data_IF_296503980982
#
_entry.id   IF_296503980982
#
_cell.length_a   1.000
_cell.length_b   1.000
_cell.length_c   1.000
_cell.angle_alpha   90.00
_cell.angle_beta   90.00
_cell.angle_gamma   90.00
#
_symmetry.space_group_name_H-M   'P 1'
#
loop_
_entity.id
_entity.type
_entity.pdbx_description
1 polymer ?
#
# COMPACT_ATOMS: atom_id res chain seq x y z
N UNK A 1 4.48 -7.98 7.68
CA UNK A 1 3.74 -7.99 6.45
C UNK A 1 2.38 -7.24 7.00
N UNK A 2 2.12 -6.22 6.04
CA UNK A 2 0.37 -5.73 6.34
C UNK A 2 -0.52 -6.66 5.44
N UNK A 3 -1.47 -7.42 6.60
CA UNK A 3 -2.71 -8.22 5.71
C UNK A 3 -3.67 -7.45 5.81
N UNK A 4 -4.37 -7.94 4.68
CA UNK A 4 -5.85 -7.06 4.55
C UNK A 4 -6.95 -7.64 5.75
N UNK A 5 -6.53 -9.36 5.98
CA UNK A 5 -7.37 -9.78 7.23
C UNK A 5 -7.16 -9.22 8.33
N UNK A 6 -7.97 -8.92 9.43
CA UNK A 6 -8.06 -7.93 10.19
C UNK A 6 -8.08 -8.95 11.30
N UNK A 7 -6.93 -9.09 12.20
CA UNK A 7 -7.26 -9.60 13.64
C UNK A 7 -8.36 -9.07 14.29
N UNK A 8 -9.32 -10.56 15.60
CA UNK A 8 -10.00 -9.88 15.96
C UNK A 8 -9.52 -9.34 17.30
N UNK A 9 -8.28 -9.02 17.57
CA UNK A 9 -7.40 -7.88 18.87
C UNK A 9 -7.76 -6.88 18.11
N UNK A 10 -6.88 -6.64 16.91
CA UNK A 10 -7.26 -5.16 16.31
C UNK A 10 -8.53 -4.66 16.07
N UNK A 11 -9.57 -5.45 15.53
CA UNK A 11 -11.16 -5.02 15.18
C UNK A 11 -11.04 -4.74 16.51
N UNK A 12 -11.26 -5.21 18.29
CA UNK A 12 -11.75 -4.84 18.85
C UNK A 12 -10.81 -3.71 19.67
N UNK A 13 -9.79 -3.27 19.83
CA UNK A 13 -8.90 -2.01 20.13
C UNK A 13 -8.93 -1.00 19.49
N UNK A 14 -9.45 -0.65 18.20
CA UNK A 14 -9.27 0.18 17.48
C UNK A 14 -10.43 0.34 17.19
N UNK A 15 -11.97 -0.59 17.76
CA UNK A 15 -13.24 0.06 17.44
C UNK A 15 -14.15 -0.10 16.18
N UNK A 16 -13.85 -1.59 15.65
CA UNK A 16 -14.14 -1.73 14.50
C UNK A 16 -15.45 -1.94 14.63
N UNK A 17 -15.88 -2.66 15.94
CA UNK A 17 -17.61 -2.62 16.16
C UNK A 17 -18.87 -1.92 15.29
N UNK A 18 -17.91 -0.39 15.15
CA UNK A 18 -18.80 0.32 14.67
C UNK A 18 -19.01 0.15 13.51
N UNK A 19 -18.52 -0.65 12.70
CA UNK A 19 -18.52 -0.84 11.23
C UNK A 19 -19.05 -2.31 11.04
N UNK A 20 -19.84 -2.85 12.00
CA UNK A 20 -20.41 -4.40 11.80
C UNK A 20 -19.32 -5.66 11.57
N UNK A 21 -19.73 -6.20 10.50
CA UNK A 21 -19.39 -7.74 10.64
C UNK A 21 -17.58 -7.67 9.78
N UNK A 22 -16.75 -8.40 10.77
CA UNK A 22 -15.15 -8.03 10.67
C UNK A 22 -14.33 -8.64 9.36
N UNK A 23 -15.38 -9.77 9.24
CA UNK A 23 -15.06 -10.85 8.05
C UNK A 23 -15.19 -10.20 6.74
N UNK A 24 -16.36 -9.46 6.51
CA UNK A 24 -16.98 -8.81 5.29
C UNK A 24 -16.05 -7.73 5.46
N UNK A 25 -15.36 -6.87 5.89
CA UNK A 25 -14.21 -5.85 5.98
C UNK A 25 -13.24 -6.42 5.86
N UNK A 26 -12.63 -7.08 6.12
CA UNK A 26 -11.32 -8.09 5.69
C UNK A 26 -11.43 -8.56 4.48
N UNK A 27 -12.09 -8.71 4.05
CA UNK A 27 -12.62 -9.05 2.61
C UNK A 27 -12.09 -8.16 1.54
N UNK A 28 -12.40 -6.53 2.27
CA UNK A 28 -12.39 -5.60 0.92
C UNK A 28 -11.14 -4.95 1.94
N UNK A 29 -10.14 -5.29 2.53
CA UNK A 29 -9.34 -4.30 3.30
C UNK A 29 -8.22 -4.48 2.17
N UNK A 30 -8.13 -5.07 1.40
CA UNK A 30 -6.54 -5.06 0.12
C UNK A 30 -6.17 -3.58 0.37
N UNK A 31 -7.13 -2.42 -0.22
CA UNK A 31 -6.52 -1.10 -0.32
C UNK A 31 -6.18 -0.29 0.92
N UNK A 32 -6.77 -0.41 1.95
CA UNK A 32 -6.17 -0.18 3.50
C UNK A 32 -4.65 -0.67 4.19
N UNK A 33 -4.82 -2.20 3.60
CA UNK A 33 -3.25 -2.52 4.09
C UNK A 33 -2.39 -2.49 2.71
N UNK A 34 -2.53 -2.25 1.73
CA UNK A 34 -2.10 -0.96 0.68
C UNK A 34 -1.49 -0.05 1.36
N UNK A 35 -2.19 0.91 1.39
CA UNK A 35 -2.17 2.26 2.42
C UNK A 35 -1.16 2.59 2.90
N UNK A 36 -1.47 1.23 4.01
CA UNK A 36 -0.15 1.49 5.14
C UNK A 36 0.68 1.07 5.06
N UNK A 37 1.19 -0.15 3.79
CA UNK A 37 2.49 -0.02 3.77
C UNK A 37 2.61 1.18 2.51
N UNK A 38 1.91 1.79 1.86
CA UNK A 38 2.57 3.22 1.53
C UNK A 38 3.07 3.47 2.22
N UNK A 39 2.28 4.38 3.47
CA UNK A 39 2.62 4.94 4.61
C UNK A 39 3.54 4.90 5.29
N UNK A 40 4.04 3.49 5.70
CA UNK A 40 5.22 3.40 6.07
C UNK A 40 6.97 3.22 5.11
N UNK A 41 6.31 3.22 4.17
CA UNK A 41 7.48 3.09 3.19
C UNK A 41 8.14 4.69 2.98
N UNK A 42 7.41 5.46 3.13
CA UNK A 42 7.19 6.80 3.16
C UNK A 42 7.68 7.40 3.94
N UNK A 43 7.91 6.75 5.60
CA UNK A 43 8.15 6.78 6.83
C UNK A 43 7.22 8.04 7.24
N UNK A 44 5.92 8.16 7.23
CA UNK A 44 4.95 8.59 7.60
C UNK A 44 4.14 8.02 8.59
N UNK A 45 3.49 8.17 9.20
CA UNK A 45 2.18 8.00 10.50
C UNK A 45 1.50 6.43 9.44
N UNK A 46 1.57 5.68 10.46
CA UNK A 46 0.38 4.58 9.03
C UNK A 46 -0.27 3.76 10.26
N UNK A 47 -1.63 4.11 10.23
CA UNK A 47 -3.00 4.08 11.44
C UNK A 47 -2.45 2.34 10.98
N UNK A 48 -3.62 1.31 12.04
CA UNK A 48 -3.85 0.93 12.02
C UNK A 48 -4.61 -0.06 10.48
N UNK A 49 -4.95 -0.81 10.10
CA UNK A 49 -6.12 -1.49 9.25
C UNK A 49 -7.24 -1.00 9.54
N UNK A 50 -8.07 -1.05 10.56
CA UNK A 50 -9.23 -1.03 11.08
C UNK A 50 -9.37 0.37 11.58
N UNK A 51 -8.33 1.36 11.69
CA UNK A 51 -7.96 2.80 11.56
C UNK A 51 -8.35 3.64 10.51
N UNK A 52 -7.35 3.01 9.29
CA UNK A 52 -7.86 3.32 7.87
C UNK A 52 -9.31 2.83 7.45
N UNK A 53 -9.77 1.86 7.75
CA UNK A 53 -11.00 1.25 6.98
C UNK A 53 -11.93 2.40 7.45
N UNK A 54 -11.85 2.74 8.94
CA UNK A 54 -12.93 3.81 9.86
C UNK A 54 -13.03 5.13 8.81
N UNK A 55 -11.91 5.69 8.51
CA UNK A 55 -11.29 6.67 8.21
C UNK A 55 -11.91 6.50 6.71
N UNK A 56 -11.76 5.25 5.79
CA UNK A 56 -12.37 5.68 4.50
C UNK A 56 -13.43 5.04 4.24
N UNK A 57 -14.59 4.77 5.33
CA UNK A 57 -16.02 4.58 5.30
C UNK A 57 -16.59 5.68 5.92
N UNK A 58 -16.25 6.82 6.70
CA UNK A 58 -15.84 8.27 7.12
C UNK A 58 -16.32 9.04 5.49
N UNK A 59 -15.31 8.72 4.64
CA UNK A 59 -15.07 9.34 3.55
C UNK A 59 -15.50 9.11 2.38
N UNK A 60 -16.62 8.49 2.56
CA UNK A 60 -17.18 7.41 1.64
C UNK A 60 -16.27 6.91 0.61
N UNK A 61 -14.63 6.65 0.79
CA UNK A 61 -13.93 5.84 0.02
C UNK A 61 -14.46 4.52 0.08
N UNK A 62 -14.80 4.06 0.62
CA UNK A 62 -15.35 2.36 0.58
C UNK A 62 -16.48 2.29 -0.65
N UNK A 63 -16.46 0.95 -1.75
CA UNK A 63 -17.39 0.85 -2.29
C UNK A 63 -17.70 -0.91 -2.15
N UNK A 64 -19.01 -1.30 -2.48
CA UNK A 64 -19.16 -2.76 -2.54
C UNK A 64 -17.74 -3.60 -2.95
N UNK A 65 -16.76 -3.19 -4.01
CA UNK A 65 -15.96 -3.96 -4.12
C UNK A 65 -15.20 -3.36 -3.39
N UNK A 66 -14.93 -2.98 -2.83
CA UNK A 66 -13.30 -2.39 -2.34
C UNK A 66 -13.35 -1.01 -2.45
N UNK A 67 -12.19 -0.18 -2.06
CA UNK A 67 -11.83 1.21 -1.83
C UNK A 67 -11.47 1.74 -3.33
N UNK A 68 -11.65 3.12 -3.64
CA UNK A 68 -11.72 3.57 -4.64
C UNK A 68 -10.23 4.43 -4.69
N UNK A 69 -10.16 4.40 -6.02
CA UNK A 69 -8.65 4.64 -6.35
C UNK A 69 -8.36 6.02 -6.04
N UNK A 70 -8.93 6.88 -6.69
CA UNK A 70 -8.84 8.27 -5.94
C UNK A 70 -9.19 8.77 -4.83
N UNK A 71 -10.05 8.01 -4.13
CA UNK A 71 -10.07 7.88 -2.46
C UNK A 71 -9.02 7.82 -2.15
N UNK A 72 -8.00 6.43 -2.17
CA UNK A 72 -7.04 5.96 -1.60
C UNK A 72 -6.08 6.57 -1.96
N UNK A 73 -6.03 7.61 -2.65
CA UNK A 73 -4.62 8.97 -3.12
C UNK A 73 -5.05 9.98 -2.59
N UNK A 74 -6.07 10.63 -2.23
CA UNK A 74 -6.83 11.52 -1.20
C UNK A 74 -6.91 11.48 0.14
N UNK A 75 -6.52 10.49 0.56
CA UNK A 75 -6.41 9.62 1.92
C UNK A 75 -4.86 9.53 2.30
N UNK A 76 -3.80 8.99 1.35
CA UNK A 76 -2.26 9.04 0.81
C UNK A 76 -2.00 10.18 1.19
N UNK A 77 -2.55 11.48 0.55
CA UNK A 77 -2.26 12.72 0.52
C UNK A 77 -2.05 13.44 2.03
N UNK A 78 -3.53 13.23 2.48
CA UNK A 78 -3.67 13.51 4.15
C UNK A 78 -3.09 13.24 4.75
N UNK A 79 -2.13 12.23 4.88
CA UNK A 79 -0.94 11.87 5.36
C UNK A 79 0.40 12.30 4.87
N UNK A 80 0.54 13.33 3.98
CA UNK A 80 1.57 13.69 3.84
C UNK A 80 2.76 12.85 2.52
N UNK A 81 1.71 12.52 1.35
CA UNK A 81 2.06 11.60 0.70
C UNK A 81 1.31 11.55 -0.41
N UNK A 82 1.52 12.34 -1.34
CA UNK A 82 0.37 13.07 -2.16
C UNK A 82 0.24 11.74 -3.36
N UNK A 83 -0.90 11.18 -3.56
CA UNK A 83 -0.85 10.30 -4.45
C UNK A 83 -1.71 10.33 -5.94
N UNK A 84 -1.72 10.04 -7.19
CA UNK A 84 -2.70 10.41 -8.23
C UNK A 84 -3.27 8.98 -8.94
N UNK A 85 -4.26 8.69 -8.49
CA UNK A 85 -4.95 7.35 -9.28
C UNK A 85 -5.44 7.66 -10.86
N UNK A 86 -4.61 7.39 -11.56
CA UNK A 86 -4.18 7.23 -13.25
C UNK A 86 -4.17 6.09 -14.24
N UNK A 87 -4.60 5.63 -15.17
CA UNK A 87 -4.41 4.88 -16.02
C UNK A 87 -2.80 4.76 -16.39
N UNK A 88 -2.20 3.74 -16.31
CA UNK A 88 -1.07 3.02 -16.48
C UNK A 88 -1.07 1.41 -17.71
N UNK A 89 -0.17 1.81 -18.40
CA UNK A 89 -0.28 0.57 -19.47
C UNK A 89 0.37 -0.23 -18.55
N UNK A 90 0.33 -1.56 -18.82
CA UNK A 90 1.27 -2.88 -18.76
C UNK A 90 2.44 -3.14 -18.77
N UNK A 91 3.02 -2.39 -19.68
CA UNK A 91 4.19 -2.52 -20.66
C UNK A 91 5.29 -1.15 -19.63
N UNK A 92 4.22 -0.20 -19.47
CA UNK A 92 5.02 1.33 -18.96
C UNK A 92 5.02 0.61 -17.02
N UNK A 93 5.08 -0.36 -16.68
CA UNK A 93 4.62 -0.40 -15.00
C UNK A 93 6.45 -0.35 -14.95
N UNK A 94 7.26 -1.26 -15.66
CA UNK A 94 8.48 -1.20 -15.29
C UNK A 94 9.63 0.78 -14.97
N UNK A 95 9.06 0.94 -16.02
CA UNK A 95 9.64 2.68 -15.59
C UNK A 95 8.93 3.26 -14.46
N UNK A 96 7.79 3.37 -14.70
CA UNK A 96 6.91 3.95 -13.25
C UNK A 96 7.52 3.13 -11.91
N UNK A 97 7.26 1.77 -11.90
CA UNK A 97 8.54 1.37 -11.00
C UNK A 97 9.87 1.80 -10.50
N UNK A 98 10.96 2.07 -11.46
CA UNK A 98 11.81 3.03 -10.85
C UNK A 98 11.75 4.21 -10.37
N UNK A 99 10.96 4.91 -10.69
CA UNK A 99 10.27 6.41 -9.90
C UNK A 99 10.34 5.90 -8.54
N UNK A 100 8.59 5.00 -8.33
CA UNK A 100 8.52 4.70 -6.80
C UNK A 100 7.60 3.08 -6.75
N UNK A 101 6.68 3.14 -5.74
CA UNK A 101 5.90 2.19 -5.54
C UNK A 101 5.02 2.42 -6.07
N UNK A 102 3.39 1.72 -6.75
CA UNK A 102 2.78 1.95 -7.24
C UNK A 102 1.61 0.85 -6.57
N UNK A 103 0.07 1.60 -6.08
CA UNK A 103 -1.15 0.42 -5.90
C UNK A 103 -1.50 0.08 -7.02
N UNK A 104 -1.46 -1.03 -7.25
CA UNK A 104 -2.84 -1.69 -8.84
C UNK A 104 -4.08 -2.42 -8.86
N UNK A 105 -4.40 -2.55 -9.53
CA UNK A 105 -5.96 -3.32 -9.55
C UNK A 105 -5.43 -4.49 -10.13
N UNK A 106 -6.03 -5.90 -9.77
CA UNK A 106 -5.70 -6.83 -10.64
C UNK A 106 -6.44 -8.16 -10.00
N UNK A 107 -7.08 -8.88 -11.23
CA UNK A 107 -7.73 -9.88 -10.27
C UNK A 107 -6.35 -11.02 -8.88
N UNK A 108 -7.22 -11.36 -7.69
CA UNK A 108 -6.56 -11.97 -6.91
C UNK A 108 -5.68 -13.61 -7.31
N UNK A 109 -4.68 -13.58 -6.70
CA UNK A 109 -3.64 -14.76 -7.48
C UNK A 109 -3.03 -14.58 -9.01
N UNK A 110 -3.40 -13.36 -9.23
CA UNK A 110 -2.88 -13.05 -10.79
C UNK A 110 -3.20 -14.11 -11.84
N UNK A 111 -4.59 -14.83 -12.23
CA UNK A 111 -5.09 -15.59 -13.03
C UNK A 111 -4.91 -15.46 -14.57
N UNK A 112 -4.12 -15.97 -15.61
CA UNK A 112 -4.44 -15.57 -17.37
C UNK A 112 -5.51 -16.06 -17.29
N UNK A 113 -7.01 -16.16 -17.18
CA UNK A 113 -8.28 -16.53 -17.35
C UNK A 113 -8.86 -15.18 -18.09
N UNK A 114 -8.51 -14.32 -18.31
CA UNK A 114 -9.18 -13.04 -18.79
C UNK A 114 -9.43 -12.00 -17.95
N UNK A 115 -10.19 -12.55 -16.64
CA UNK A 115 -10.65 -11.63 -15.58
C UNK A 115 -9.40 -10.57 -15.03
N UNK A 116 -10.20 -9.07 -14.91
CA UNK A 116 -9.27 -7.93 -14.23
C UNK A 116 -10.25 -7.46 -13.23
N UNK A 117 -9.29 -7.24 -12.47
CA UNK A 117 -9.64 -6.35 -10.98
C UNK A 117 -10.13 -7.07 -9.79
N UNK A 118 -10.70 -6.19 -8.25
CA UNK A 118 -11.09 -6.82 -7.57
C UNK A 118 -10.57 -6.76 -6.58
N UNK A 119 -9.26 -6.38 -6.71
CA UNK A 119 -8.23 -6.56 -5.59
C UNK A 119 -6.97 -5.72 -5.81
N UNK A 120 -6.19 -5.06 -5.01
CA UNK A 120 -5.47 -4.09 -4.67
C UNK A 120 -3.96 -5.11 -3.93
N UNK A 121 -2.85 -4.51 -4.95
CA UNK A 121 -1.67 -4.58 -4.39
C UNK A 121 -0.54 -3.62 -4.73
N UNK A 122 0.56 -3.75 -3.90
CA UNK A 122 1.92 -2.65 -4.21
C UNK A 122 2.53 -3.73 -5.57
N UNK A 123 2.87 -3.22 -6.64
CA UNK A 123 3.91 -3.06 -7.32
C UNK A 123 5.26 -2.36 -6.47
N UNK A 124 6.18 -2.91 -6.37
CA UNK A 124 7.35 -2.23 -5.41
C UNK A 124 8.66 -2.04 -6.40
N UNK A 125 8.91 -2.37 -7.59
CA UNK A 125 10.26 -2.87 -8.12
C UNK A 125 9.84 -3.89 -9.29
N UNK A 126 11.03 -3.74 -9.89
CA UNK A 126 11.03 -5.10 -11.12
C UNK A 126 12.40 -5.86 -11.23
N UNK A 127 12.58 -6.55 -11.62
CA UNK A 127 13.67 -7.56 -12.23
C UNK A 127 13.95 -7.56 -12.84
N UNK A 128 15.16 -7.47 -13.87
CA UNK A 128 15.34 -7.90 -15.30
C UNK A 128 15.61 -9.31 -15.40
N UNK A 129 15.17 -9.70 -15.99
CA UNK A 129 14.99 -11.42 -16.06
C UNK A 129 16.81 -12.06 -17.10
N UNK A 130 17.05 -10.91 -17.09
CA UNK A 130 18.77 -11.60 -17.79
C UNK A 130 18.52 -11.95 -18.89
N UNK A 131 17.32 -13.02 -18.95
CA UNK A 131 17.32 -14.04 -20.37
C UNK A 131 16.46 -13.01 -21.32
N UNK A 132 16.58 -13.32 -22.58
CA UNK A 132 16.53 -12.49 -23.61
C UNK A 132 14.88 -12.85 -24.20
N UNK A 133 14.28 -13.73 -23.45
CA UNK A 133 13.14 -14.40 -23.56
C UNK A 133 12.00 -14.06 -23.02
N UNK A 134 12.83 -13.86 -21.67
CA UNK A 134 11.54 -13.51 -21.02
C UNK A 134 11.61 -12.49 -20.25
N UNK A 135 10.42 -11.53 -19.93
CA UNK A 135 10.07 -10.27 -19.56
C UNK A 135 10.66 -10.01 -18.36
N UNK A 136 10.44 -8.43 -18.03
CA UNK A 136 10.53 -8.59 -16.72
C UNK A 136 10.06 -9.20 -15.35
N UNK A 137 10.63 -9.67 -13.99
CA UNK A 137 9.93 -10.35 -13.11
C UNK A 137 9.16 -8.42 -12.16
N UNK A 138 7.93 -8.51 -12.16
CA UNK A 138 7.38 -7.24 -11.26
C UNK A 138 7.33 -7.91 -9.74
N UNK A 139 7.89 -7.09 -8.49
CA UNK A 139 7.86 -6.98 -7.37
C UNK A 139 6.67 -6.89 -6.75
N UNK A 140 5.95 -7.56 -5.82
CA UNK A 140 4.55 -7.60 -5.19
C UNK A 140 4.94 -7.07 -3.99
N UNK A 141 3.88 -6.77 -3.16
CA UNK A 141 3.21 -6.91 -1.73
C UNK A 141 1.97 -7.03 -2.04
N UNK A 142 1.51 -8.36 -1.80
CA UNK A 142 -0.05 -8.53 -1.78
C UNK A 142 -0.26 -9.02 -0.47
N UNK A 143 -1.50 -8.25 0.43
CA UNK A 143 -1.84 -8.20 1.37
C UNK A 143 -2.49 -9.41 1.82
N UNK A 144 -3.14 -10.14 0.27
CA UNK A 144 -3.28 -11.87 0.72
C UNK A 144 -2.85 -12.84 1.32
N UNK A 145 -3.19 -13.80 1.87
CA UNK A 145 -2.69 -14.83 2.48
C UNK A 145 -1.60 -15.70 1.29
N UNK A 146 -1.58 -15.64 -0.28
CA UNK A 146 -1.69 -15.88 -1.32
C UNK A 146 0.07 -15.05 -1.23
N UNK A 147 -0.41 -13.44 -1.30
CA UNK A 147 0.85 -12.73 -1.69
C UNK A 147 2.25 -13.09 -0.41
N UNK A 148 1.77 -13.53 0.60
CA UNK A 148 2.54 -13.49 1.33
C UNK A 148 4.02 -14.78 0.80
N UNK A 149 3.45 -15.54 -0.18
CA UNK A 149 4.71 -16.66 -0.27
C UNK A 149 4.75 -16.19 -2.29
N UNK A 150 4.54 -15.07 -3.03
CA UNK A 150 4.22 -14.92 -4.57
C UNK A 150 4.29 -13.46 -3.80
N UNK A 151 5.15 -13.08 -4.55
CA UNK A 151 5.91 -11.57 -4.21
C UNK A 151 7.05 -11.30 -5.79
N UNK A 152 6.95 -12.34 -6.82
CA UNK A 152 7.67 -11.81 -7.35
C UNK A 152 6.83 -12.82 -8.78
N UNK A 153 6.37 -12.27 -10.05
CA UNK A 153 5.51 -12.36 -11.13
C UNK A 153 6.24 -12.03 -12.72
N UNK A 154 6.37 -13.03 -13.35
CA UNK A 154 6.30 -12.07 -15.06
C UNK A 154 5.45 -10.91 -15.28
N UNK A 155 5.82 -9.94 -16.22
CA UNK A 155 5.34 -8.69 -16.24
C UNK A 155 3.97 -9.33 -16.90
N UNK A 156 4.22 -10.59 -18.01
CA UNK A 156 2.99 -11.19 -18.50
C UNK A 156 1.90 -11.48 -17.63
N UNK A 157 2.17 -12.11 -16.77
CA UNK A 157 0.84 -13.09 -16.05
C UNK A 157 0.24 -11.60 -15.28
N UNK A 158 1.11 -10.38 -14.73
CA UNK A 158 0.85 -9.38 -14.13
C UNK A 158 -0.05 -8.55 -15.21
N UNK A 159 0.38 -8.29 -16.63
CA UNK A 159 -0.66 -8.03 -17.60
C UNK A 159 -1.80 -8.38 -17.42
N UNK A 160 -2.15 -9.51 -17.72
CA UNK A 160 -3.12 -10.76 -17.88
C UNK A 160 -4.27 -10.49 -16.93
N UNK A 161 -3.61 -9.99 -15.64
CA UNK A 161 -5.15 -10.10 -14.41
C UNK A 161 -5.15 -8.20 -14.07
N UNK A 162 -4.69 -7.56 -14.79
CA UNK A 162 -4.38 -5.87 -14.23
C UNK A 162 -5.34 -5.32 -15.00
N UNK A 163 -6.25 -4.24 -14.49
CA UNK A 163 -7.03 -3.36 -15.13
C UNK A 163 -6.75 -2.21 -15.93
N UNK A 164 -4.99 -1.75 -15.78
CA UNK A 164 -4.39 -0.78 -16.37
C UNK A 164 -4.99 0.97 -15.28
N UNK A 165 -5.02 0.14 -13.86
CA UNK A 165 -5.21 1.60 -13.22
C UNK A 165 -4.64 1.09 -12.24
N UNK A 166 -3.97 2.50 -11.95
CA UNK A 166 -2.40 2.47 -10.43
C UNK A 166 -2.82 3.52 -9.57
N UNK A 167 -2.57 3.68 -8.65
CA UNK A 167 -2.25 4.89 -7.73
C UNK A 167 -0.60 4.63 -7.95
N UNK A 168 -0.10 6.43 -8.28
CA UNK A 168 1.23 6.58 -8.49
C UNK A 168 1.76 7.44 -7.38
N UNK A 169 2.75 7.45 -6.80
CA UNK A 169 3.30 8.28 -6.06
C UNK A 169 4.83 8.73 -6.18
N UNK A 170 4.89 10.00 -5.53
CA UNK A 170 6.46 10.72 -5.82
C UNK A 170 7.66 9.84 -5.54
N UNK A 171 8.66 9.92 -5.74
CA UNK A 171 10.05 9.31 -6.09
C UNK A 171 10.38 9.08 -4.96
N UNK A 172 10.55 7.60 -4.04
CA UNK A 172 10.59 7.09 -2.64
C UNK A 172 12.17 7.60 -1.80
N UNK A 173 12.97 8.09 -3.09
CA UNK A 173 14.35 8.49 -2.99
C UNK A 173 14.96 10.05 -2.31
N UNK A 174 13.23 10.77 -2.38
CA UNK A 174 13.21 12.38 -1.92
C UNK A 174 12.74 12.27 -0.96
N UNK A 175 11.79 11.56 0.25
CA UNK A 175 11.90 11.54 1.30
C UNK A 175 13.51 10.90 2.28
N UNK A 176 13.97 11.95 3.06
CA UNK A 176 14.40 11.40 3.74
C UNK A 176 13.65 11.16 5.37
N UNK A 177 14.29 9.59 5.56
CA UNK A 177 13.81 8.70 7.41
C UNK A 177 13.50 10.26 8.12
N UNK A 178 12.43 10.16 8.86
CA UNK A 178 12.60 10.84 9.88
C UNK A 178 12.97 10.66 10.83
N UNK A 179 14.10 12.07 10.82
CA UNK A 179 14.99 12.17 11.60
C UNK A 179 14.57 12.17 13.92
N UNK A 180 14.63 10.71 14.35
CA UNK A 180 14.29 11.18 15.35
C UNK A 180 14.61 12.45 16.15
N UNK A 181 14.37 12.83 16.80
CA UNK A 181 14.28 14.44 17.43
C UNK A 181 14.90 13.45 18.29
N UNK A 182 15.92 13.92 19.07
CA UNK A 182 16.76 13.80 20.33
C UNK A 182 16.50 15.22 20.69
N UNK A 183 15.12 15.25 22.13
CA UNK A 183 15.33 16.47 23.16
C UNK A 183 16.78 15.73 23.64
N UNK A 184 17.63 16.99 23.75
CA UNK A 184 18.58 17.50 24.38
C UNK A 184 18.33 18.13 25.36
N UNK A 185 18.25 17.81 26.87
CA UNK A 185 17.83 18.20 28.06
C UNK A 185 18.76 19.31 27.71
N UNK A 186 18.36 20.54 28.70
CA UNK A 186 19.68 21.82 28.68
C UNK A 186 20.24 21.57 30.14
N UNK A 187 21.25 22.49 29.82
CA UNK A 187 22.62 21.87 30.83
C UNK A 187 22.17 22.87 32.20
N UNK A 188 22.52 21.66 33.34
CA UNK A 188 22.36 22.28 34.65
C UNK A 188 23.66 23.19 35.21
N UNK A 189 23.21 24.77 35.29
CA UNK A 189 24.62 25.46 36.26
C UNK A 189 25.33 24.51 37.11
N UNK A 190 26.36 24.52 37.06
CA UNK A 190 27.39 24.26 38.45
C UNK A 190 28.00 25.54 39.27
N UNK A 191 26.89 25.74 40.29
CA UNK A 191 27.21 26.84 41.14
C UNK A 191 28.92 26.72 41.66
N UNK A 192 29.65 28.22 41.45
CA UNK A 192 31.36 27.86 42.56
C UNK A 192 30.37 28.24 43.42
N UNK A 193 31.18 27.12 44.44
CA UNK A 193 31.17 27.70 45.99
C UNK A 193 32.99 26.96 46.18
N UNK A 194 33.75 28.06 46.94
CA UNK A 194 34.93 28.31 47.96
C UNK A 194 36.23 27.26 47.36
#
# INVERSE_FOLDING_TARGET
MCRQLITPQEWEEHGGWALGDREEWSDRACGMACLRMILLAYGRPAPTVTELLKLAVKHEIMTPRGAAHAGLADLAASYGVPGRAEPVAAEDLPERLAAGPLIISITGQFPEDGRRGGHLVIARGYEDSGDAGTGPLILTRDPSLWGQTHDRLPLARVAASYTGRAITFPPLHRFPAATEQTEDAPPHERTATT
#
